data_IF_634309414365
#
_entry.id   IF_634309414365
#
_cell.length_a   1.000
_cell.length_b   1.000
_cell.length_c   1.000
_cell.angle_alpha   90.00
_cell.angle_beta   90.00
_cell.angle_gamma   90.00
#
_symmetry.space_group_name_H-M   'P 1'
#
loop_
_entity.id
_entity.type
_entity.pdbx_description
1 polymer ?
#
# COMPACT_ATOMS: atom_id res chain seq x y z
N UNK A 1 11.75 -51.16 -16.81
CA UNK A 1 11.22 -51.94 -16.94
C UNK A 1 10.06 -52.84 -18.03
N UNK A 2 10.64 -53.12 -18.97
CA UNK A 2 9.44 -53.56 -20.14
C UNK A 2 8.63 -52.84 -20.59
N UNK A 3 8.96 -51.66 -21.56
CA UNK A 3 7.43 -51.30 -22.47
C UNK A 3 7.29 -52.24 -23.12
N UNK A 4 6.22 -52.87 -23.97
CA UNK A 4 5.86 -53.82 -24.84
C UNK A 4 5.82 -52.31 -25.97
N UNK A 5 6.45 -52.84 -27.38
CA UNK A 5 6.07 -52.27 -28.59
C UNK A 5 4.77 -52.75 -29.18
N UNK A 6 4.05 -51.39 -29.43
CA UNK A 6 2.24 -51.52 -29.85
C UNK A 6 2.33 -51.29 -31.68
N UNK A 7 1.70 -52.63 -32.40
CA UNK A 7 2.08 -52.46 -33.64
C UNK A 7 0.39 -52.69 -34.05
N UNK A 8 0.36 -51.67 -35.18
CA UNK A 8 -1.00 -52.15 -36.25
C UNK A 8 -1.23 -53.14 -36.82
N UNK A 9 -2.50 -53.09 -37.29
CA UNK A 9 -3.16 -54.36 -37.88
C UNK A 9 -1.82 -55.08 -39.21
N UNK A 10 -1.54 -54.12 -39.64
CA UNK A 10 -0.01 -54.58 -40.70
C UNK A 10 1.28 -54.07 -40.30
N UNK A 11 1.86 -54.67 -39.20
CA UNK A 11 2.99 -54.60 -38.32
C UNK A 11 3.50 -53.79 -38.10
N UNK A 12 2.91 -52.51 -38.57
CA UNK A 12 4.07 -51.47 -38.41
C UNK A 12 3.95 -50.95 -37.05
N UNK A 13 5.26 -50.17 -36.44
CA UNK A 13 5.20 -49.78 -34.81
C UNK A 13 4.69 -48.51 -34.51
N UNK A 14 3.62 -48.82 -33.91
CA UNK A 14 2.99 -47.44 -33.61
C UNK A 14 3.59 -46.87 -32.39
N UNK A 15 4.35 -45.70 -32.81
CA UNK A 15 5.04 -45.01 -31.49
C UNK A 15 3.88 -43.96 -30.99
N UNK A 16 3.54 -44.39 -29.84
CA UNK A 16 2.62 -43.55 -29.19
C UNK A 16 3.94 -42.28 -28.83
N UNK A 17 3.21 -41.12 -29.70
CA UNK A 17 4.62 -40.47 -29.29
C UNK A 17 3.39 -39.35 -27.92
N UNK A 18 3.92 -39.65 -27.10
CA UNK A 18 3.42 -39.06 -25.64
C UNK A 18 3.24 -37.86 -25.99
N UNK A 19 1.95 -37.13 -24.84
CA UNK A 19 1.28 -36.18 -25.00
C UNK A 19 2.57 -34.74 -24.74
N UNK A 20 2.21 -33.96 -26.32
CA UNK A 20 2.76 -32.41 -26.27
C UNK A 20 3.18 -32.42 -24.57
N UNK A 21 4.38 -32.33 -24.12
CA UNK A 21 4.89 -31.78 -23.07
C UNK A 21 4.80 -30.24 -22.73
N UNK A 22 3.48 -29.74 -22.18
CA UNK A 22 3.05 -28.53 -22.24
C UNK A 22 3.62 -28.66 -20.98
N UNK A 23 4.83 -27.72 -21.07
CA UNK A 23 4.99 -27.31 -19.81
C UNK A 23 4.41 -25.74 -19.56
N UNK A 24 3.55 -26.45 -18.53
CA UNK A 24 2.76 -25.16 -17.73
C UNK A 24 3.60 -24.70 -17.21
N UNK A 25 4.35 -23.31 -17.27
CA UNK A 25 5.01 -22.20 -16.29
C UNK A 25 4.81 -22.43 -14.52
N UNK A 26 5.04 -22.93 -13.97
CA UNK A 26 4.56 -22.95 -12.54
C UNK A 26 4.99 -21.67 -11.84
N UNK A 27 4.72 -20.91 -11.25
CA UNK A 27 5.39 -19.52 -10.72
C UNK A 27 5.17 -20.06 -9.17
N UNK A 28 6.17 -20.31 -8.61
CA UNK A 28 6.78 -20.58 -7.11
C UNK A 28 7.25 -18.85 -6.28
N UNK A 29 6.39 -18.75 -5.24
CA UNK A 29 6.62 -17.59 -4.12
C UNK A 29 6.98 -18.06 -3.09
N UNK A 30 8.48 -18.21 -2.61
CA UNK A 30 9.32 -18.62 -1.32
C UNK A 30 9.59 -17.60 -0.51
N UNK A 31 9.55 -17.24 0.61
CA UNK A 31 10.58 -16.15 1.39
C UNK A 31 12.15 -16.56 1.49
N UNK A 32 12.62 -15.54 1.58
CA UNK A 32 14.07 -15.44 1.31
C UNK A 32 14.90 -14.37 2.34
N UNK A 33 15.67 -14.85 3.04
CA UNK A 33 16.42 -14.18 3.59
C UNK A 33 18.01 -13.95 2.94
N UNK A 34 17.71 -12.14 2.18
CA UNK A 34 18.73 -11.68 1.27
C UNK A 34 19.61 -11.14 2.42
N UNK A 35 21.10 -10.94 1.59
CA UNK A 35 22.32 -10.80 2.56
C UNK A 35 22.42 -9.60 3.63
N UNK A 36 22.16 -8.20 2.85
CA UNK A 36 22.26 -6.84 3.33
C UNK A 36 20.91 -5.71 2.88
N UNK A 37 20.19 -4.89 3.22
CA UNK A 37 19.85 -3.90 3.31
C UNK A 37 20.20 -3.02 3.57
N UNK A 38 20.50 -1.76 3.12
CA UNK A 38 21.10 -0.15 4.12
C UNK A 38 19.95 0.62 3.77
N UNK A 39 19.57 1.31 4.15
CA UNK A 39 18.69 2.11 4.28
C UNK A 39 19.08 3.89 4.75
N UNK A 40 18.50 4.74 4.06
CA UNK A 40 18.79 6.44 4.14
C UNK A 40 17.46 6.91 4.13
N UNK A 41 17.42 7.64 4.65
CA UNK A 41 15.87 8.54 5.05
C UNK A 41 16.19 9.88 5.23
N UNK A 42 14.78 10.72 4.54
CA UNK A 42 14.95 12.11 5.04
C UNK A 42 13.66 12.32 5.21
N UNK A 43 13.52 12.95 6.70
CA UNK A 43 12.17 13.38 7.26
C UNK A 43 11.74 15.11 7.49
N UNK A 44 10.79 15.19 6.89
CA UNK A 44 10.15 17.00 7.07
C UNK A 44 8.91 17.01 7.85
N UNK A 45 8.70 17.93 8.89
CA UNK A 45 7.54 17.98 9.32
C UNK A 45 7.49 19.59 9.42
N UNK A 46 6.31 20.21 8.99
CA UNK A 46 5.72 21.54 8.69
C UNK A 46 4.16 21.26 9.49
N UNK A 47 4.57 22.08 10.49
CA UNK A 47 2.89 22.70 11.03
C UNK A 47 2.93 24.52 11.11
N UNK A 48 2.34 25.04 10.17
CA UNK A 48 1.78 26.32 10.04
C UNK A 48 0.59 26.94 9.71
N UNK A 49 0.33 28.02 10.47
CA UNK A 49 -1.08 28.50 10.50
C UNK A 49 -0.71 29.99 9.62
N UNK A 50 -1.16 29.98 8.26
CA UNK A 50 -0.71 31.29 7.03
C UNK A 50 -1.72 32.57 7.68
N UNK A 51 -3.07 31.95 8.66
CA UNK A 51 -3.71 32.84 8.64
C UNK A 51 -4.62 32.35 9.92
N UNK A 52 -5.28 32.95 10.96
CA UNK A 52 -5.78 32.74 11.99
C UNK A 52 -6.91 31.57 11.59
N UNK A 53 -7.23 31.14 10.57
CA UNK A 53 -8.30 31.09 10.08
C UNK A 53 -8.26 29.59 9.30
N UNK A 54 -7.10 29.22 8.80
CA UNK A 54 -6.53 27.86 8.26
C UNK A 54 -5.21 27.46 8.98
N UNK A 55 -5.20 26.68 9.31
CA UNK A 55 -3.70 25.52 9.96
C UNK A 55 -3.63 24.74 8.80
N UNK A 56 -2.16 24.40 8.44
CA UNK A 56 -1.55 23.38 7.52
C UNK A 56 -0.76 22.49 8.75
N UNK A 57 -0.89 21.20 8.29
CA UNK A 57 0.10 20.32 9.08
C UNK A 57 0.72 19.20 7.89
N UNK A 58 1.77 19.16 7.60
CA UNK A 58 2.42 18.54 6.74
C UNK A 58 3.79 17.16 7.06
N UNK A 59 3.76 16.40 6.80
CA UNK A 59 4.55 15.49 7.24
C UNK A 59 5.23 14.80 5.82
N UNK A 60 6.60 14.96 5.39
CA UNK A 60 7.15 14.10 4.28
C UNK A 60 8.36 13.51 4.56
N UNK A 61 8.30 12.10 4.48
CA UNK A 61 9.37 11.13 4.30
C UNK A 61 9.82 10.55 3.33
N UNK A 62 11.27 11.05 2.63
CA UNK A 62 12.10 10.29 1.27
C UNK A 62 13.11 9.23 1.69
N UNK A 63 12.86 7.89 1.31
CA UNK A 63 13.98 7.08 1.25
C UNK A 63 14.55 6.17 0.00
N UNK A 64 15.73 6.24 0.36
CA UNK A 64 16.46 4.92 -0.14
C UNK A 64 16.41 3.98 0.11
N UNK A 65 16.18 2.42 -0.48
CA UNK A 65 16.30 1.50 0.31
C UNK A 65 16.91 0.55 -0.90
N UNK A 66 18.47 0.08 -0.34
CA UNK A 66 19.52 -0.47 -0.94
C UNK A 66 19.74 -2.08 -0.72
N UNK A 67 18.65 -3.16 -1.15
CA UNK A 67 19.21 -4.48 -1.16
C UNK A 67 20.49 -4.99 -1.82
N UNK A 68 21.18 -5.64 -1.26
CA UNK A 68 22.37 -6.57 -1.58
C UNK A 68 22.16 -8.06 -1.71
N UNK A 69 22.13 -8.64 -2.01
CA UNK A 69 22.17 -9.98 -2.38
C UNK A 69 22.28 -10.73 -3.62
N UNK A 70 22.33 -12.35 -3.90
CA UNK A 70 22.54 -13.28 -4.52
C UNK A 70 21.79 -14.25 -3.69
N UNK A 71 21.10 -14.88 -4.72
CA UNK A 71 19.98 -16.33 -4.11
C UNK A 71 20.66 -17.40 -5.12
N UNK A 72 20.90 -18.37 -4.79
CA UNK A 72 21.22 -19.83 -5.43
C UNK A 72 20.04 -20.93 -5.12
N UNK A 73 19.70 -21.28 -6.07
CA UNK A 73 18.51 -22.15 -5.84
C UNK A 73 18.65 -23.57 -6.55
N UNK A 74 18.15 -25.02 -6.66
CA UNK A 74 18.56 -25.94 -8.08
C UNK A 74 16.73 -25.94 -8.06
N UNK A 75 16.35 -25.59 -9.63
CA UNK A 75 15.26 -25.64 -9.93
C UNK A 75 14.57 -26.97 -10.10
N UNK A 76 13.25 -27.21 -10.72
CA UNK A 76 13.09 -28.81 -10.78
C UNK A 76 13.60 -29.40 -11.78
N UNK A 77 14.19 -28.87 -12.80
CA UNK A 77 15.30 -29.58 -14.03
C UNK A 77 16.46 -29.92 -13.48
N UNK A 78 17.09 -29.64 -11.89
CA UNK A 78 18.32 -29.66 -11.88
C UNK A 78 19.45 -29.12 -11.57
N UNK A 79 18.74 -28.01 -12.45
CA UNK A 79 19.67 -26.96 -13.18
C UNK A 79 20.31 -25.74 -11.83
N UNK A 80 21.28 -25.65 -11.07
CA UNK A 80 21.80 -24.56 -9.95
C UNK A 80 21.35 -23.35 -11.26
N UNK A 81 20.40 -22.38 -10.22
CA UNK A 81 19.93 -21.32 -10.57
C UNK A 81 21.07 -20.22 -9.75
N UNK A 82 21.73 -19.25 -9.77
CA UNK A 82 21.82 -17.79 -9.11
C UNK A 82 21.11 -16.62 -9.75
N UNK A 83 20.08 -15.80 -8.68
CA UNK A 83 19.34 -14.96 -9.41
C UNK A 83 19.90 -13.80 -8.57
N UNK A 84 20.64 -12.64 -8.93
CA UNK A 84 21.07 -11.02 -8.61
C UNK A 84 19.39 -10.48 -8.08
N UNK A 85 19.70 -10.39 -6.86
CA UNK A 85 18.29 -8.98 -6.13
C UNK A 85 18.86 -7.86 -5.85
N UNK A 86 19.88 -7.41 -6.09
CA UNK A 86 20.56 -6.19 -6.04
C UNK A 86 19.39 -5.18 -6.89
N UNK A 87 18.88 -4.11 -5.81
CA UNK A 87 17.91 -3.21 -5.95
C UNK A 87 18.34 -2.09 -5.04
N UNK A 88 18.39 -0.55 -5.83
CA UNK A 88 18.38 0.38 -4.95
C UNK A 88 17.07 1.26 -5.37
N UNK A 89 15.87 1.27 -4.59
CA UNK A 89 14.71 1.87 -4.59
C UNK A 89 15.23 3.16 -3.74
N UNK A 90 14.55 4.44 -4.70
CA UNK A 90 13.70 5.42 -3.79
C UNK A 90 12.24 5.57 -3.73
N UNK A 91 11.91 6.00 -2.55
CA UNK A 91 10.48 6.01 -2.75
C UNK A 91 10.14 8.19 -1.49
N UNK A 92 9.09 8.06 -1.27
CA UNK A 92 8.32 8.80 -0.41
C UNK A 92 7.34 8.80 -0.03
N UNK A 93 6.69 9.14 1.15
CA UNK A 93 5.66 9.26 1.50
C UNK A 93 5.07 10.74 1.73
N UNK A 94 3.71 11.10 1.90
CA UNK A 94 3.40 12.31 2.47
C UNK A 94 2.29 12.56 2.91
N UNK A 95 2.47 13.11 3.92
CA UNK A 95 0.76 13.49 4.69
C UNK A 95 0.80 14.89 4.35
N UNK A 96 -0.37 15.51 4.17
CA UNK A 96 -0.62 16.70 4.29
C UNK A 96 -2.62 16.77 5.07
N UNK A 97 -2.16 17.61 6.35
CA UNK A 97 -3.66 18.13 6.87
C UNK A 97 -4.11 19.24 6.73
N UNK A 98 -5.21 19.85 5.82
CA UNK A 98 -5.42 21.55 5.93
C UNK A 98 -7.05 21.97 6.59
N UNK A 99 -6.85 22.10 7.93
CA UNK A 99 -7.89 22.46 8.19
C UNK A 99 -8.20 24.25 8.14
N UNK A 100 -9.48 24.65 7.67
CA UNK A 100 -9.59 26.06 6.88
C UNK A 100 -11.58 26.01 7.93
N UNK A 101 -11.60 27.02 8.68
CA UNK A 101 -12.59 27.71 8.92
C UNK A 101 -13.05 28.52 8.36
N UNK A 102 -14.28 28.45 7.24
CA UNK A 102 -15.00 29.00 6.12
C UNK A 102 -15.65 30.12 7.00
N UNK A 103 -16.72 31.63 6.57
CA UNK A 103 -17.49 31.89 6.96
C UNK A 103 -18.76 31.34 7.31
N UNK A 104 -19.48 31.95 7.96
CA UNK A 104 -20.43 30.84 8.50
C UNK A 104 -20.53 29.79 9.80
N UNK A 105 -19.24 30.07 10.55
CA UNK A 105 -18.42 28.90 11.26
C UNK A 105 -18.69 27.30 10.57
N UNK A 106 -18.27 27.22 9.42
CA UNK A 106 -18.30 26.01 8.67
C UNK A 106 -16.88 25.39 8.89
N UNK A 107 -16.52 24.65 9.44
CA UNK A 107 -15.29 23.66 9.24
C UNK A 107 -15.03 23.07 8.34
N UNK A 108 -14.22 23.27 7.40
CA UNK A 108 -13.76 22.20 6.49
C UNK A 108 -12.11 21.61 6.87
N UNK A 109 -12.33 20.24 6.30
CA UNK A 109 -10.62 20.10 6.84
C UNK A 109 -10.71 18.79 5.39
N UNK A 110 -9.57 19.36 4.77
CA UNK A 110 -8.77 18.02 3.75
C UNK A 110 -7.77 17.36 4.51
N UNK A 111 -7.82 15.83 4.17
CA UNK A 111 -6.68 14.89 4.50
C UNK A 111 -6.12 14.77 2.75
N UNK A 112 -4.74 14.97 2.63
CA UNK A 112 -4.22 14.16 1.78
C UNK A 112 -3.20 12.94 2.16
N UNK A 113 -3.18 12.17 1.16
CA UNK A 113 -1.89 11.45 1.51
C UNK A 113 -1.63 11.06 0.03
N UNK A 114 0.15 10.97 0.00
CA UNK A 114 0.63 10.43 -1.59
C UNK A 114 1.60 9.15 -1.00
N UNK A 115 1.41 8.17 -1.42
CA UNK A 115 2.77 7.00 -1.27
C UNK A 115 3.28 7.07 -2.38
N UNK A 116 4.84 7.32 -2.88
CA UNK A 116 5.72 7.15 -3.78
C UNK A 116 5.60 5.81 -4.34
N UNK A 117 5.69 5.19 -5.75
CA UNK A 117 5.97 4.14 -6.29
C UNK A 117 7.10 3.69 -5.78
N UNK A 118 7.20 2.66 -5.29
CA UNK A 118 8.78 1.72 -5.14
C UNK A 118 9.46 0.68 -5.83
N UNK A 119 10.33 0.26 -6.46
CA UNK A 119 11.00 -1.06 -7.28
C UNK A 119 11.39 -1.74 -6.04
N UNK A 120 11.61 -3.38 -6.58
CA UNK A 120 11.71 -4.32 -6.25
C UNK A 120 12.49 -5.08 -6.96
N UNK A 121 13.19 -6.00 -6.54
CA UNK A 121 14.46 -6.60 -7.32
C UNK A 121 13.84 -7.47 -8.95
N UNK A 122 12.32 -7.37 -8.35
CA UNK A 122 11.38 -8.10 -9.40
C UNK A 122 10.43 -7.93 -9.96
N UNK A 123 10.24 -6.49 -9.52
CA UNK A 123 8.96 -5.66 -10.45
C UNK A 123 8.35 -4.40 -9.32
N UNK A 124 7.87 -3.90 -9.34
CA UNK A 124 7.20 -2.35 -8.51
C UNK A 124 5.96 -2.63 -8.00
N UNK A 125 5.84 -1.68 -7.08
CA UNK A 125 4.46 -0.77 -6.53
C UNK A 125 4.07 0.17 -7.27
N UNK A 126 2.85 0.77 -7.60
CA UNK A 126 2.09 2.09 -7.96
C UNK A 126 2.10 2.63 -6.70
N UNK A 127 2.34 3.85 -7.30
CA UNK A 127 2.12 5.25 -6.08
C UNK A 127 0.78 5.60 -5.91
N UNK A 128 0.52 5.75 -4.67
CA UNK A 128 -1.24 5.87 -4.08
C UNK A 128 -1.66 7.04 -3.19
N UNK A 129 -2.55 7.63 -4.36
CA UNK A 129 -2.86 9.18 -3.45
C UNK A 129 -4.33 8.60 -3.11
N UNK A 130 -4.28 9.68 -2.26
CA UNK A 130 -5.76 10.03 -1.73
C UNK A 130 -5.80 11.35 -0.85
N UNK A 131 -7.43 11.30 -1.14
CA UNK A 131 -8.07 12.35 -0.26
C UNK A 131 -9.53 12.39 0.45
N UNK A 132 -9.92 12.43 1.72
CA UNK A 132 -10.79 12.79 2.25
C UNK A 132 -11.23 14.54 2.73
N UNK A 133 -12.27 14.78 2.56
CA UNK A 133 -12.59 15.75 3.11
C UNK A 133 -13.91 15.25 3.85
N UNK A 134 -14.08 16.65 4.93
CA UNK A 134 -14.57 16.66 5.75
C UNK A 134 -15.23 18.29 6.20
N UNK A 135 -16.47 18.27 6.41
CA UNK A 135 -17.49 19.58 6.15
C UNK A 135 -18.32 19.52 7.65
N UNK A 136 -18.02 20.52 8.70
CA UNK A 136 -18.92 20.73 9.98
C UNK A 136 -19.66 21.63 10.38
N UNK A 137 -20.63 22.01 10.59
CA UNK A 137 -21.21 22.84 10.88
C UNK A 137 -21.76 22.93 12.37
N UNK A 138 -21.79 23.57 13.49
CA UNK A 138 -22.40 23.64 14.57
C UNK A 138 -23.65 24.62 14.59
N UNK A 139 -24.92 23.98 14.90
CA UNK A 139 -26.24 24.62 14.73
C UNK A 139 -26.86 24.56 16.06
N UNK A 140 -28.16 25.00 16.30
CA UNK A 140 -29.03 25.31 17.43
C UNK A 140 -28.14 25.49 18.60
N UNK A 141 -27.08 26.62 18.24
CA UNK A 141 -26.62 27.64 19.32
C UNK A 141 -25.80 26.53 20.17
N UNK A 142 -24.76 25.76 19.18
CA UNK A 142 -23.92 24.67 19.72
C UNK A 142 -24.58 23.75 20.02
N UNK A 143 -26.07 22.75 20.00
CA UNK A 143 -26.52 22.01 20.70
C UNK A 143 -26.37 21.09 19.79
N UNK A 144 -26.06 21.42 18.12
CA UNK A 144 -26.25 20.41 17.36
C UNK A 144 -25.03 20.37 16.42
N UNK A 145 -24.78 19.18 15.99
CA UNK A 145 -23.50 19.47 14.83
C UNK A 145 -23.97 18.87 14.04
N UNK A 146 -23.70 19.53 12.71
CA UNK A 146 -24.11 18.59 11.11
C UNK A 146 -22.83 18.03 10.72
N UNK A 147 -22.41 17.15 10.30
CA UNK A 147 -21.11 16.98 9.63
C UNK A 147 -20.90 15.96 8.59
N UNK A 148 -20.52 16.47 7.11
CA UNK A 148 -19.95 15.59 6.02
C UNK A 148 -18.89 15.47 5.84
N UNK A 149 -18.57 13.89 5.33
CA UNK A 149 -17.17 13.44 5.14
C UNK A 149 -17.47 12.57 4.21
N UNK A 150 -16.49 12.87 3.08
CA UNK A 150 -16.09 12.33 1.62
C UNK A 150 -14.82 11.56 2.22
N UNK A 151 -14.86 10.08 2.32
CA UNK A 151 -13.17 9.28 2.06
C UNK A 151 -13.21 8.72 0.82
N UNK A 152 -11.90 8.95 0.55
CA UNK A 152 -11.19 9.00 -0.48
C UNK A 152 -11.77 8.89 -1.90
N UNK A 153 -12.42 10.79 -2.07
CA UNK A 153 -12.61 11.66 -2.84
C UNK A 153 -12.38 11.30 -4.42
N UNK A 154 -11.24 10.67 -4.73
CA UNK A 154 -10.92 10.18 -6.04
C UNK A 154 -10.73 8.60 -6.02
N UNK A 155 -11.65 8.05 -5.50
CA UNK A 155 -11.85 6.54 -5.21
C UNK A 155 -10.16 5.57 -6.15
N UNK A 156 -9.48 6.11 -5.41
CA UNK A 156 -7.63 5.99 -5.51
C UNK A 156 -6.94 4.97 -4.73
N UNK A 157 -7.39 4.54 -3.91
CA UNK A 157 -6.67 3.20 -2.40
C UNK A 157 -6.64 2.39 -3.07
N UNK A 158 -5.86 2.05 -4.06
CA UNK A 158 -5.88 0.76 -4.89
C UNK A 158 -4.59 0.72 -4.55
N UNK A 159 -3.81 -0.70 -3.93
CA UNK A 159 -2.46 -1.51 -4.35
C UNK A 159 -2.56 -2.18 -5.59
N UNK A 160 -1.78 -1.09 -6.21
CA UNK A 160 -0.87 -2.14 -7.45
C UNK A 160 0.41 -3.00 -7.59
N UNK A 161 0.44 -3.54 -8.36
CA UNK A 161 1.97 -4.33 -8.37
C UNK A 161 2.45 -4.94 -9.51
N UNK A 162 3.16 -4.58 -10.19
CA UNK A 162 3.66 -5.01 -11.80
C UNK A 162 4.95 -5.83 -11.29
N UNK A 163 5.05 -6.99 -11.52
CA UNK A 163 6.19 -8.02 -11.64
C UNK A 163 6.49 -8.44 -13.27
N UNK A 164 8.08 -8.28 -13.25
CA UNK A 164 8.22 -8.14 -14.83
C UNK A 164 9.21 -9.16 -14.30
N UNK A 165 9.27 -10.20 -15.13
CA UNK A 165 10.37 -11.72 -15.07
C UNK A 165 10.31 -12.24 -16.39
N UNK A 166 11.94 -12.58 -16.71
CA UNK A 166 12.37 -12.42 -18.33
C UNK A 166 11.41 -13.50 -18.93
N UNK A 167 10.14 -14.17 -18.26
CA UNK A 167 9.06 -14.98 -18.86
C UNK A 167 7.39 -14.88 -18.45
N UNK A 168 7.60 -13.54 -17.26
CA UNK A 168 6.29 -13.52 -17.01
C UNK A 168 6.11 -11.94 -16.56
N UNK A 169 5.13 -11.55 -17.18
CA UNK A 169 4.58 -9.96 -17.27
C UNK A 169 3.34 -10.03 -16.26
N UNK A 170 3.06 -9.78 -14.98
CA UNK A 170 2.38 -9.85 -14.41
C UNK A 170 1.67 -8.53 -13.67
N UNK A 171 0.36 -8.28 -13.63
CA UNK A 171 -0.67 -7.40 -13.16
C UNK A 171 -1.46 -7.70 -11.85
N UNK A 172 -1.54 -6.87 -10.63
CA UNK A 172 -2.27 -7.11 -9.48
C UNK A 172 -2.70 -6.39 -8.87
N UNK A 173 -4.18 -5.95 -9.23
CA UNK A 173 -4.62 -4.82 -8.55
C UNK A 173 -5.71 -5.44 -7.52
N UNK A 174 -5.72 -4.26 -6.56
CA UNK A 174 -6.22 -5.12 -4.80
C UNK A 174 -6.84 -3.33 -4.38
N UNK A 175 -8.26 -3.47 -3.50
CA UNK A 175 -8.55 -2.56 -3.75
C UNK A 175 -9.65 -2.58 -2.27
N UNK A 176 -9.10 -2.65 -0.96
CA UNK A 176 -9.57 -2.36 0.18
C UNK A 176 -11.40 -2.09 0.30
N UNK A 177 -11.43 -0.96 0.07
CA UNK A 177 -12.31 0.21 0.20
C UNK A 177 -12.67 0.98 -0.83
N UNK A 178 -14.18 1.51 -1.51
CA UNK A 178 -14.50 2.36 -2.12
C UNK A 178 -14.77 3.53 -1.10
N UNK A 179 -14.68 4.60 -2.02
CA UNK A 179 -15.02 5.78 -1.99
C UNK A 179 -16.25 5.52 -1.04
N UNK A 180 -16.37 6.49 0.37
CA UNK A 180 -17.66 6.41 1.21
C UNK A 180 -17.91 8.27 1.38
N UNK A 181 -19.42 8.55 1.38
CA UNK A 181 -19.92 9.21 1.80
C UNK A 181 -21.05 9.40 2.89
N UNK A 182 -20.33 9.70 4.09
CA UNK A 182 -21.08 10.16 5.58
C UNK A 182 -21.45 11.20 5.82
N UNK A 183 -22.96 10.96 6.27
CA UNK A 183 -23.22 12.23 6.98
C UNK A 183 -24.28 11.73 8.39
N UNK A 184 -23.28 12.91 8.97
CA UNK A 184 -23.79 12.93 10.83
C UNK A 184 -24.16 13.83 11.16
N UNK A 185 -25.30 14.17 12.11
CA UNK A 185 -26.10 14.57 13.04
C UNK A 185 -25.83 14.32 14.62
N UNK A 186 -25.28 15.11 15.40
CA UNK A 186 -24.71 14.72 16.81
C UNK A 186 -25.61 15.84 17.56
N UNK A 187 -25.98 15.35 18.75
CA UNK A 187 -27.04 16.67 19.24
C UNK A 187 -26.56 16.35 20.79
N UNK A 188 -26.20 17.11 21.62
CA UNK A 188 -25.72 17.26 22.99
C UNK A 188 -26.38 17.43 23.57
N UNK A 189 -27.30 16.98 24.60
CA UNK A 189 -27.96 16.94 25.76
C UNK A 189 -27.12 17.07 26.99
N UNK A 190 -27.06 18.35 27.79
CA UNK A 190 -26.50 18.90 28.99
C UNK A 190 -25.24 18.84 29.14
N UNK A 191 -24.46 19.21 28.14
CA UNK A 191 -22.82 18.92 27.87
C UNK A 191 -22.65 20.17 26.95
N UNK A 192 -21.60 20.49 27.31
CA UNK A 192 -20.86 22.00 26.62
C UNK A 192 -19.66 21.46 25.59
N UNK A 193 -19.21 21.82 24.93
CA UNK A 193 -18.71 21.28 23.52
C UNK A 193 -17.78 20.67 24.02
N UNK A 194 -16.54 21.77 25.08
CA UNK A 194 -15.49 21.68 25.85
C UNK A 194 -15.52 20.47 26.61
N UNK A 195 -16.51 19.50 26.78
CA UNK A 195 -16.88 18.15 27.79
C UNK A 195 -16.69 17.02 27.25
N UNK A 196 -16.00 17.29 25.70
CA UNK A 196 -16.12 15.58 24.92
C UNK A 196 -14.83 15.53 25.54
N UNK A 197 -14.87 13.95 26.45
CA UNK A 197 -13.95 12.93 27.30
C UNK A 197 -12.60 13.48 25.90
N UNK A 198 -11.63 13.63 26.21
CA UNK A 198 -10.49 13.01 25.65
C UNK A 198 -10.35 11.79 25.45
N UNK A 199 -10.10 10.81 24.59
CA UNK A 199 -9.78 9.52 24.66
C UNK A 199 -8.91 9.75 25.85
N UNK A 200 -8.88 9.08 26.57
CA UNK A 200 -7.85 8.42 27.69
C UNK A 200 -7.23 7.68 26.79
N UNK A 201 -5.68 8.37 26.42
CA UNK A 201 -4.38 7.61 26.29
C UNK A 201 -3.95 6.67 27.58
N UNK A 202 -4.33 5.80 27.27
CA UNK A 202 -3.54 4.32 28.35
C UNK A 202 -2.11 4.97 27.87
N UNK A 203 -1.58 5.57 28.37
CA UNK A 203 -0.05 5.21 28.22
C UNK A 203 0.58 4.07 29.05
N UNK A 204 1.12 3.38 28.02
CA UNK A 204 1.84 2.37 27.57
C UNK A 204 3.12 3.11 27.99
N UNK A 205 3.88 3.50 29.15
CA UNK A 205 5.60 3.55 29.12
C UNK A 205 5.68 2.44 28.77
N UNK A 206 6.94 2.93 26.75
CA UNK A 206 8.26 1.98 26.51
C UNK A 206 8.77 3.16 26.29
N UNK A 207 9.04 3.41 26.96
CA UNK A 207 10.65 4.14 27.59
C UNK A 207 11.41 2.77 27.49
N UNK A 208 12.20 2.60 26.39
CA UNK A 208 13.88 2.25 26.11
C UNK A 208 13.58 1.69 24.29
N UNK A 209 14.53 1.93 23.65
CA UNK A 209 16.03 1.03 23.13
C UNK A 209 16.04 2.63 22.03
N UNK A 210 17.53 3.39 22.08
CA UNK A 210 18.49 3.85 21.21
C UNK A 210 19.00 2.28 21.01
N UNK A 211 18.99 2.66 19.83
CA UNK A 211 20.33 1.33 19.16
C UNK A 211 20.25 1.66 17.51
#
# INVERSE_FOLDING_TARGET
VGGADVFDANGNVITIVDQLDVKTPVIITTPINLATEYRLGFEFTLNYSPYKWWKLNSNFNFFRNQTNGDFVYTNFNKVVIKQNFDNTAYSWFTRLTSKITLPYKIDWQTNMTYNGPQNNAQGRSLGVYSANLGFSKDILKDKGTLALNVQDVFNSRKRIYETNLPQLNSYSEMQWRLRQINISFTYRFNKKKSDREKPKREGGDDSDFQG
#
